data_IF_343442331616
#
_entry.id   IF_343442331616
#
_cell.length_a   1.000
_cell.length_b   1.000
_cell.length_c   1.000
_cell.angle_alpha   90.00
_cell.angle_beta   90.00
_cell.angle_gamma   90.00
#
_symmetry.space_group_name_H-M   'P 1'
#
loop_
_entity.id
_entity.type
_entity.pdbx_description
1 polymer ?
#
# COMPACT_ATOMS: atom_id res chain seq x y z
N UNK A 1 1.36 -9.88 -19.34
CA UNK A 1 2.39 -9.74 -19.60
C UNK A 1 3.49 -10.15 -18.63
N UNK A 2 4.39 -10.26 -18.56
CA UNK A 2 5.67 -11.23 -17.60
C UNK A 2 5.08 -10.54 -16.24
N UNK A 3 4.50 -9.25 -15.83
CA UNK A 3 4.53 -8.76 -15.05
C UNK A 3 3.33 -8.92 -14.22
N UNK A 4 2.28 -9.38 -15.14
CA UNK A 4 0.84 -9.82 -14.62
C UNK A 4 0.73 -10.75 -13.48
N UNK A 5 -0.22 -9.73 -12.74
CA UNK A 5 -0.81 -10.86 -11.35
C UNK A 5 -1.77 -11.61 -11.66
N UNK A 6 -1.60 -12.62 -11.55
CA UNK A 6 -2.12 -14.36 -11.11
C UNK A 6 -3.00 -14.07 -12.68
N UNK A 7 -2.20 -14.45 -13.78
CA UNK A 7 -3.12 -14.00 -15.39
C UNK A 7 -3.76 -15.77 -15.57
N UNK A 8 -3.70 -16.49 -14.41
CA UNK A 8 -4.32 -18.13 -14.71
C UNK A 8 -5.61 -17.89 -13.85
N UNK A 9 -5.84 -16.69 -12.48
CA UNK A 9 -7.10 -16.53 -11.73
C UNK A 9 -7.75 -15.37 -12.72
N UNK A 10 -7.37 -14.36 -13.01
CA UNK A 10 -7.69 -13.01 -13.29
C UNK A 10 -8.17 -12.59 -15.21
N UNK A 11 -7.29 -13.23 -15.59
CA UNK A 11 -7.07 -12.89 -16.73
C UNK A 11 -6.10 -11.66 -17.50
N UNK A 12 -6.91 -10.87 -18.01
CA UNK A 12 -6.46 -9.80 -18.39
C UNK A 12 -6.42 -8.30 -17.67
N UNK A 13 -7.64 -8.73 -16.77
CA UNK A 13 -7.96 -7.25 -16.09
C UNK A 13 -8.30 -8.05 -14.37
N UNK A 14 -7.98 -6.98 -13.78
CA UNK A 14 -8.61 -7.30 -12.35
C UNK A 14 -9.44 -6.30 -12.02
N UNK A 15 -10.60 -6.78 -11.43
CA UNK A 15 -11.22 -5.48 -10.90
C UNK A 15 -11.52 -5.67 -9.48
N UNK A 16 -10.98 -4.61 -8.57
CA UNK A 16 -11.13 -4.30 -7.30
C UNK A 16 -12.33 -3.78 -6.79
N UNK A 17 -13.50 -3.69 -6.08
CA UNK A 17 -14.34 -3.58 -5.34
C UNK A 17 -14.23 -3.21 -3.59
N UNK A 18 -14.66 -2.11 -3.60
CA UNK A 18 -14.73 -1.89 -1.65
C UNK A 18 -16.22 -1.77 -1.72
N UNK A 19 -16.72 -2.24 -1.00
CA UNK A 19 -18.18 -2.19 -0.19
C UNK A 19 -17.86 -1.25 1.09
N UNK A 20 -18.70 -0.54 1.06
CA UNK A 20 -18.91 0.06 2.81
C UNK A 20 -20.20 0.60 2.78
N UNK A 21 -20.52 -0.13 3.71
CA UNK A 21 -22.23 -0.34 5.05
C UNK A 21 -22.41 0.59 5.79
N UNK A 22 -23.55 1.07 6.13
CA UNK A 22 -23.98 1.54 7.07
C UNK A 22 -23.59 1.20 8.02
N UNK A 23 -23.63 -0.12 8.85
CA UNK A 23 -23.24 -0.14 9.62
C UNK A 23 -22.09 -0.80 10.06
N UNK A 24 -21.20 0.34 9.24
CA UNK A 24 -19.59 -0.09 9.60
C UNK A 24 -19.07 -1.19 8.84
N UNK A 25 -19.79 -2.05 8.25
CA UNK A 25 -19.29 -3.22 8.00
C UNK A 25 -18.42 -2.62 6.43
N UNK A 26 -16.98 -3.31 6.21
CA UNK A 26 -16.31 -3.12 4.84
C UNK A 26 -15.91 -4.33 4.42
N UNK A 27 -15.87 -4.50 2.92
CA UNK A 27 -15.01 -5.79 2.71
C UNK A 27 -14.91 -5.30 1.27
N UNK A 28 -13.81 -6.47 0.81
CA UNK A 28 -13.43 -6.56 -0.75
C UNK A 28 -14.17 -7.31 -1.74
N UNK A 29 -13.48 -7.21 -2.73
CA UNK A 29 -14.04 -8.44 -4.03
C UNK A 29 -13.25 -7.79 -4.85
N UNK A 30 -12.52 -9.33 -5.33
CA UNK A 30 -11.48 -9.28 -6.82
C UNK A 30 -12.15 -9.85 -7.28
N UNK A 31 -12.62 -9.37 -8.72
CA UNK A 31 -12.85 -9.92 -9.89
C UNK A 31 -12.42 -10.02 -11.53
N UNK A 32 -12.24 -11.43 -11.61
CA UNK A 32 -11.29 -11.84 -12.78
C UNK A 32 -12.34 -10.77 -14.16
N UNK A 33 -11.39 -11.27 -15.41
CA UNK A 33 -12.25 -10.31 -16.59
C UNK A 33 -13.23 -10.75 -17.06
N UNK A 34 -14.01 -11.70 -16.44
CA UNK A 34 -15.50 -12.28 -16.37
C UNK A 34 -15.96 -12.27 -15.74
N UNK A 35 -15.63 -11.22 -14.55
CA UNK A 35 -16.71 -10.67 -13.27
C UNK A 35 -17.01 -11.82 -12.21
N UNK A 36 -15.67 -12.84 -12.62
CA UNK A 36 -16.04 -14.04 -11.42
C UNK A 36 -15.11 -13.58 -9.96
N UNK A 37 -15.58 -13.82 -8.88
CA UNK A 37 -14.84 -13.58 -7.60
C UNK A 37 -13.99 -14.13 -7.48
N UNK A 38 -12.91 -14.15 -7.36
CA UNK A 38 -11.55 -14.19 -7.13
C UNK A 38 -10.92 -14.65 -5.33
N UNK A 39 -11.16 -13.38 -5.33
CA UNK A 39 -11.09 -13.61 -3.46
C UNK A 39 -11.67 -12.19 -2.92
N UNK A 40 -12.27 -12.26 -1.55
CA UNK A 40 -12.57 -11.15 -0.66
C UNK A 40 -11.20 -10.89 0.10
N UNK A 41 -10.45 -11.15 0.55
CA UNK A 41 -9.00 -10.74 1.32
C UNK A 41 -8.57 -8.97 1.15
N UNK A 42 -8.59 -8.36 2.01
CA UNK A 42 -7.50 -7.44 2.37
C UNK A 42 -6.33 -7.40 1.61
N UNK A 43 -5.88 -8.44 1.93
CA UNK A 43 -4.24 -8.82 1.88
C UNK A 43 -3.74 -9.19 0.42
N UNK A 44 -4.57 -9.73 -0.34
CA UNK A 44 -4.87 -9.93 -2.01
C UNK A 44 -4.65 -8.27 -2.83
N UNK A 45 -5.63 -7.71 -2.03
CA UNK A 45 -5.71 -6.04 -2.48
C UNK A 45 -4.76 -4.92 -2.11
N UNK A 46 -3.76 -5.91 -1.14
CA UNK A 46 -2.31 -5.20 -0.77
C UNK A 46 -0.88 -5.69 -1.34
N UNK A 47 -1.33 -6.96 -1.84
CA UNK A 47 -0.36 -7.91 -2.87
C UNK A 47 -0.20 -7.21 -4.56
N UNK A 48 -2.14 -7.09 -4.90
CA UNK A 48 -2.02 -6.56 -6.12
C UNK A 48 -1.15 -4.89 -6.13
N UNK A 49 -1.70 -4.20 -4.80
CA UNK A 49 -1.23 -2.88 -5.16
C UNK A 49 0.38 -3.27 -5.10
N UNK A 50 0.44 -3.74 -4.39
CA UNK A 50 2.29 -3.87 -4.56
C UNK A 50 3.14 -3.99 -5.51
N UNK A 51 2.12 -5.57 -5.82
CA UNK A 51 2.88 -5.70 -7.72
C UNK A 51 2.68 -4.90 -8.81
N UNK A 52 2.24 -4.09 -8.80
CA UNK A 52 1.60 -2.80 -9.55
C UNK A 52 2.50 -1.58 -9.40
N UNK A 53 3.01 -1.33 -8.12
CA UNK A 53 3.69 0.06 -7.44
C UNK A 53 2.76 0.83 -7.31
N UNK A 54 1.32 0.72 -6.77
CA UNK A 54 0.39 1.51 -6.28
C UNK A 54 0.74 2.34 -5.05
N UNK A 55 1.45 3.15 -5.38
CA UNK A 55 1.72 4.27 -3.95
C UNK A 55 0.75 4.89 -3.60
N UNK A 56 -0.69 4.51 -3.18
CA UNK A 56 -1.86 5.41 -2.27
C UNK A 56 -1.81 6.20 -1.82
N UNK A 57 -0.46 5.60 -0.91
CA UNK A 57 -0.54 6.35 0.54
C UNK A 57 0.55 7.68 0.50
N UNK A 58 1.13 7.63 -1.24
CA UNK A 58 2.42 8.67 -1.07
C UNK A 58 1.83 10.19 -1.77
N UNK A 59 1.95 10.79 -0.44
CA UNK A 59 1.22 12.52 -1.40
C UNK A 59 1.53 12.98 -2.18
N UNK A 60 2.85 12.60 -2.94
CA UNK A 60 3.15 12.87 -4.34
C UNK A 60 2.52 12.63 -5.48
N UNK A 61 1.92 11.16 -5.17
CA UNK A 61 1.46 10.16 -6.07
C UNK A 61 -0.62 10.66 -6.24
N UNK A 62 -0.96 10.58 -4.77
CA UNK A 62 -1.88 11.55 -4.29
C UNK A 62 -2.07 12.74 -3.80
N UNK A 63 -2.22 13.61 -4.56
CA UNK A 63 -2.37 15.11 -3.64
C UNK A 63 -3.06 15.81 -3.32
N UNK A 64 -3.54 15.06 -2.36
CA UNK A 64 -4.83 16.02 -1.46
C UNK A 64 -5.14 17.34 -1.46
N UNK A 65 -6.52 17.81 -0.74
CA UNK A 65 -6.38 19.22 -0.45
C UNK A 65 -5.68 19.32 0.52
N UNK A 66 -5.95 18.56 1.83
CA UNK A 66 -5.10 18.57 3.14
C UNK A 66 -3.69 18.75 2.98
N UNK A 67 -3.25 17.74 2.04
CA UNK A 67 -1.88 17.57 1.95
C UNK A 67 -1.22 18.95 1.05
N UNK A 68 -1.85 19.35 -0.25
CA UNK A 68 -1.26 20.19 -0.79
C UNK A 68 -1.37 21.59 0.11
N UNK A 69 -2.53 21.82 1.34
CA UNK A 69 -2.17 22.84 2.24
C UNK A 69 -1.21 22.74 2.76
N UNK A 70 -0.87 21.59 3.66
CA UNK A 70 0.03 21.33 4.82
C UNK A 70 1.26 21.86 4.19
N UNK A 71 2.01 21.30 2.75
CA UNK A 71 2.89 21.43 1.68
C UNK A 71 3.00 22.51 1.59
N UNK A 72 2.04 23.72 0.95
CA UNK A 72 2.45 24.90 0.75
C UNK A 72 2.56 25.77 2.29
N UNK A 73 1.63 25.64 2.93
CA UNK A 73 1.79 26.41 4.50
C UNK A 73 2.88 25.79 5.42
N UNK A 74 3.54 24.76 5.14
CA UNK A 74 4.15 23.49 6.22
C UNK A 74 6.13 24.20 6.45
N UNK A 75 6.19 24.45 7.47
CA UNK A 75 8.09 24.65 7.38
C UNK A 75 9.07 23.60 7.48
N UNK A 76 10.17 23.78 7.33
CA UNK A 76 10.82 23.21 6.62
C UNK A 76 11.18 21.98 7.15
N UNK A 77 11.01 21.51 8.66
CA UNK A 77 10.71 20.15 9.10
C UNK A 77 9.47 19.58 8.53
N UNK A 78 8.60 20.15 8.13
CA UNK A 78 7.19 19.37 7.95
C UNK A 78 7.37 19.02 6.43
N UNK A 79 7.75 19.73 5.23
CA UNK A 79 8.64 19.67 4.15
C UNK A 79 9.98 18.64 4.27
N UNK A 80 10.42 18.50 5.10
CA UNK A 80 11.05 17.13 5.17
C UNK A 80 10.49 16.03 5.19
N UNK A 81 9.68 15.84 6.51
CA UNK A 81 8.84 14.82 6.87
C UNK A 81 8.40 14.18 5.64
N UNK A 82 7.31 15.45 4.62
CA UNK A 82 6.69 15.15 3.42
C UNK A 82 7.62 14.36 2.37
N UNK A 83 9.02 14.60 2.18
CA UNK A 83 9.89 14.32 1.42
C UNK A 83 10.46 12.54 1.63
N UNK A 84 10.36 12.74 2.74
CA UNK A 84 11.07 11.24 3.58
C UNK A 84 9.54 10.01 3.45
N UNK A 85 8.62 10.82 3.36
CA UNK A 85 7.54 9.74 3.23
C UNK A 85 7.74 9.65 1.49
N UNK A 86 7.57 10.65 0.79
CA UNK A 86 7.38 10.42 -0.70
C UNK A 86 8.25 10.00 -1.45
N UNK A 87 9.34 9.77 -0.96
CA UNK A 87 10.42 8.71 -1.40
C UNK A 87 10.62 7.54 -0.58
N UNK A 88 9.82 7.50 -0.10
CA UNK A 88 9.88 5.80 0.97
C UNK A 88 10.77 5.65 1.95
N UNK A 89 11.87 6.44 2.16
CA UNK A 89 12.78 6.77 3.10
C UNK A 89 12.45 6.43 4.32
N UNK A 90 11.68 6.32 5.28
CA UNK A 90 11.11 6.51 6.00
C UNK A 90 10.85 4.80 6.30
N UNK A 91 9.40 4.12 5.85
CA UNK A 91 9.35 3.05 5.29
C UNK A 91 11.00 2.33 5.54
N UNK A 92 11.56 2.40 4.63
CA UNK A 92 13.23 1.82 4.31
C UNK A 92 13.72 1.96 6.13
N UNK A 93 13.92 2.92 6.77
CA UNK A 93 15.00 3.09 7.92
C UNK A 93 13.85 2.30 8.71
N UNK A 94 12.66 2.16 9.21
CA UNK A 94 11.80 1.72 10.11
C UNK A 94 11.77 0.22 9.20
N UNK A 95 11.67 -0.43 8.68
CA UNK A 95 11.91 -1.84 8.24
C UNK A 95 13.44 -2.50 8.46
N UNK A 96 14.53 -1.89 7.93
CA UNK A 96 16.23 -2.08 8.77
C UNK A 96 15.76 -1.65 10.19
N UNK A 97 15.71 -1.20 10.51
CA UNK A 97 15.43 -0.91 12.35
C UNK A 97 14.55 -2.40 13.24
N UNK A 98 13.60 -2.58 12.37
CA UNK A 98 12.58 -3.86 12.58
C UNK A 98 13.82 -5.10 12.77
N UNK A 99 14.15 -5.34 11.15
CA UNK A 99 14.86 -6.33 11.17
C UNK A 99 16.38 -6.44 12.46
N UNK A 100 17.56 -5.47 12.29
CA UNK A 100 18.14 -5.50 13.60
C UNK A 100 18.08 -5.72 14.60
N UNK A 101 16.42 -5.59 15.05
CA UNK A 101 16.24 -5.61 16.85
C UNK A 101 15.86 -7.26 16.72
N UNK A 102 15.24 -7.70 15.14
CA UNK A 102 14.95 -9.28 15.56
C UNK A 102 16.12 -9.86 15.16
N UNK A 103 17.47 -9.61 14.73
CA UNK A 103 18.74 -10.00 14.85
C UNK A 103 19.47 -10.12 16.09
N UNK A 104 19.32 -9.29 16.80
CA UNK A 104 19.45 -9.21 17.92
C UNK A 104 19.22 -10.10 19.08
N UNK A 105 17.70 -10.14 18.66
CA UNK A 105 16.79 -10.95 19.59
C UNK A 105 17.14 -12.44 19.42
N UNK A 106 17.79 -12.92 18.11
CA UNK A 106 18.12 -14.65 17.93
C UNK A 106 19.24 -14.35 18.29
N UNK A 107 20.35 -13.72 18.43
CA UNK A 107 21.84 -13.61 18.67
C UNK A 107 21.66 -13.84 20.30
N UNK A 108 20.74 -13.75 21.10
CA UNK A 108 20.20 -13.86 22.44
C UNK A 108 20.09 -14.85 23.35
N UNK A 109 19.32 -15.86 22.04
CA UNK A 109 18.55 -16.76 22.28
C UNK A 109 19.37 -17.97 22.05
N UNK A 110 20.44 -17.84 21.77
CA UNK A 110 21.72 -18.68 21.46
C UNK A 110 22.82 -18.41 22.69
#
# INVERSE_FOLDING_TARGET
GVDAYHPEKYGNTITVERTIRRNGGSGYRLLSQKRTCVSTKKMDVDEIRDRFNLFVENPCCILDQENAKAFLKGNASQKYNLFLKATELEKMMTNLHAEKVVRKRNEVEL
#
